data_IF_929524613137
#
_entry.id   IF_929524613137
#
_cell.length_a   1.000
_cell.length_b   1.000
_cell.length_c   1.000
_cell.angle_alpha   90.00
_cell.angle_beta   90.00
_cell.angle_gamma   90.00
#
_symmetry.space_group_name_H-M   'P 1'
#
loop_
_entity.id
_entity.type
_entity.pdbx_description
1 polymer ?
#
# COMPACT_ATOMS: atom_id res chain seq x y z
N UNK A 1 1.70 -15.28 -16.15
CA UNK A 1 2.13 -14.52 -15.36
C UNK A 1 1.86 -12.91 -15.84
N UNK A 2 1.29 -11.86 -15.02
CA UNK A 2 1.35 -10.58 -14.74
C UNK A 2 1.04 -9.87 -13.52
N UNK A 3 1.47 -10.62 -12.32
CA UNK A 3 1.76 -10.07 -10.97
C UNK A 3 3.48 -9.82 -11.06
N UNK A 4 3.29 -8.86 -10.86
CA UNK A 4 4.93 -7.73 -10.97
C UNK A 4 6.07 -8.60 -11.20
N UNK A 5 6.88 -8.61 -12.31
CA UNK A 5 8.09 -8.87 -12.41
C UNK A 5 8.83 -8.26 -11.79
N UNK A 6 8.46 -7.29 -11.30
CA UNK A 6 9.11 -6.65 -10.59
C UNK A 6 8.38 -5.42 -9.57
N UNK A 7 8.82 -4.86 -8.32
CA UNK A 7 7.72 -4.04 -7.33
C UNK A 7 7.83 -4.59 -5.92
N UNK A 8 7.23 -3.91 -4.90
CA UNK A 8 7.59 -4.21 -3.60
C UNK A 8 7.07 -5.63 -3.15
N UNK A 9 5.54 -5.65 -3.60
CA UNK A 9 5.05 -7.31 -3.34
C UNK A 9 5.87 -8.01 -3.74
N UNK A 10 7.10 -8.03 -4.78
CA UNK A 10 7.98 -8.76 -5.46
C UNK A 10 9.31 -9.14 -4.54
N UNK A 11 9.47 -7.95 -4.08
CA UNK A 11 10.59 -7.97 -3.04
C UNK A 11 10.53 -8.62 -1.77
N UNK A 12 8.86 -8.56 -0.96
CA UNK A 12 8.45 -9.36 0.41
C UNK A 12 8.31 -10.45 -0.13
N UNK A 13 8.03 -11.37 -1.31
CA UNK A 13 7.98 -12.63 -1.44
C UNK A 13 9.36 -13.15 -1.49
N UNK A 14 10.02 -12.58 -2.10
CA UNK A 14 11.49 -12.71 -2.03
C UNK A 14 12.28 -12.89 -1.17
N UNK A 15 11.85 -11.87 -0.36
CA UNK A 15 12.54 -11.44 1.17
C UNK A 15 12.14 -12.78 2.42
N UNK A 16 11.03 -13.14 2.07
CA UNK A 16 9.99 -14.52 2.35
C UNK A 16 10.86 -15.61 2.69
N UNK A 17 11.30 -16.31 1.32
CA UNK A 17 11.95 -17.19 0.54
C UNK A 17 13.19 -17.30 0.92
N UNK A 18 14.20 -16.13 1.44
CA UNK A 18 15.28 -15.81 1.96
C UNK A 18 15.65 -16.04 3.59
N UNK A 19 14.22 -15.68 4.50
CA UNK A 19 14.50 -15.92 5.56
C UNK A 19 14.77 -14.76 5.95
N UNK A 20 14.47 -13.68 5.23
CA UNK A 20 15.09 -12.11 5.91
C UNK A 20 13.53 -11.43 6.22
N UNK A 21 13.42 -12.00 7.20
CA UNK A 21 12.67 -11.23 8.12
C UNK A 21 12.88 -9.36 8.26
N UNK A 22 13.44 -8.84 8.59
CA UNK A 22 13.62 -7.65 8.23
C UNK A 22 13.20 -6.75 7.40
N UNK A 23 13.28 -7.47 5.80
CA UNK A 23 12.96 -7.04 4.73
C UNK A 23 11.24 -7.34 4.45
N UNK A 24 10.71 -8.25 5.11
CA UNK A 24 9.11 -8.80 5.05
C UNK A 24 8.95 -7.85 6.22
N UNK A 25 9.68 -7.25 6.82
CA UNK A 25 8.83 -6.56 8.55
C UNK A 25 8.45 -4.98 7.43
N UNK A 26 9.74 -4.54 7.03
CA UNK A 26 9.78 -3.14 6.49
C UNK A 26 8.88 -2.98 5.20
N UNK A 27 8.61 -4.53 4.32
CA UNK A 27 7.44 -4.77 2.98
C UNK A 27 6.34 -4.16 3.59
N UNK A 28 5.82 -4.95 4.97
CA UNK A 28 4.57 -5.12 5.33
C UNK A 28 4.42 -3.38 5.95
N UNK A 29 5.31 -2.79 6.47
CA UNK A 29 5.38 -1.44 7.04
C UNK A 29 4.70 -0.29 6.23
N UNK A 30 5.99 -0.08 4.68
CA UNK A 30 5.61 0.17 3.74
C UNK A 30 4.33 -0.17 2.99
N UNK A 31 3.33 -1.48 2.82
CA UNK A 31 2.37 -1.58 1.89
C UNK A 31 1.58 -0.83 3.38
N UNK A 32 1.41 -0.96 4.25
CA UNK A 32 0.41 -0.26 5.07
C UNK A 32 0.41 1.14 5.23
N UNK A 33 1.35 1.57 4.94
CA UNK A 33 1.93 3.19 4.86
C UNK A 33 1.34 3.73 3.42
N UNK A 34 1.95 2.97 2.59
CA UNK A 34 1.44 3.43 1.04
C UNK A 34 -0.32 3.37 1.37
N UNK A 35 -0.57 2.09 1.76
CA UNK A 35 -2.36 1.94 1.86
C UNK A 35 -3.09 3.09 2.54
N UNK A 36 -2.59 3.51 3.42
CA UNK A 36 -2.85 4.57 4.67
C UNK A 36 -2.97 5.83 3.59
N UNK A 37 -1.73 5.91 2.89
CA UNK A 37 -1.10 7.11 2.42
C UNK A 37 -2.29 7.44 1.24
N UNK A 38 -2.14 6.54 0.36
CA UNK A 38 -3.64 6.44 -0.63
C UNK A 38 -4.98 6.48 -0.06
N UNK A 39 -5.55 6.03 1.01
CA UNK A 39 -6.36 6.14 1.66
C UNK A 39 -6.70 7.86 2.27
N UNK A 40 -6.13 8.44 3.03
CA UNK A 40 -5.40 9.59 3.17
C UNK A 40 -5.67 10.65 1.84
N UNK A 41 -5.46 10.57 0.75
CA UNK A 41 -5.46 10.81 -0.65
C UNK A 41 -6.89 10.90 -1.18
N UNK A 42 -7.61 9.42 -1.17
CA UNK A 42 -8.62 9.32 -1.50
C UNK A 42 -9.75 9.91 -0.81
N UNK A 43 -9.66 9.81 0.89
CA UNK A 43 -10.84 10.81 1.27
C UNK A 43 -10.25 12.68 1.63
N UNK A 44 -9.19 12.69 1.10
CA UNK A 44 -8.71 14.47 0.70
C UNK A 44 -9.74 14.91 -0.46
N UNK A 45 -9.28 13.94 -1.88
CA UNK A 45 -9.85 13.97 -2.95
C UNK A 45 -11.20 14.20 -2.94
N UNK A 46 -11.97 12.85 -2.13
CA UNK A 46 -12.98 12.93 -2.25
C UNK A 46 -14.06 14.11 -1.27
N UNK A 47 -13.36 15.15 -0.41
CA UNK A 47 -13.69 15.73 0.15
C UNK A 47 -13.51 17.21 -0.86
N UNK A 48 -12.56 17.68 -1.92
CA UNK A 48 -12.16 18.28 -2.59
C UNK A 48 -13.26 18.56 -3.97
N UNK A 49 -13.28 17.07 -4.30
CA UNK A 49 -13.96 16.43 -5.63
C UNK A 49 -15.73 16.25 -5.45
N UNK A 50 -16.18 15.90 -4.20
CA UNK A 50 -17.47 15.33 -3.69
C UNK A 50 -18.09 16.40 -2.93
N UNK A 51 -18.11 17.75 -2.67
CA UNK A 51 -18.65 18.52 -1.48
C UNK A 51 -19.65 17.94 -0.81
N UNK A 52 -20.93 17.75 -2.36
CA UNK A 52 -22.19 17.05 -1.77
C UNK A 52 -22.41 15.54 -1.05
N UNK A 53 -21.15 14.82 -1.19
CA UNK A 53 -21.89 13.53 -0.10
C UNK A 53 -21.67 14.00 1.43
N UNK A 54 -22.76 14.35 2.17
CA UNK A 54 -23.39 14.18 3.25
C UNK A 54 -22.20 13.48 4.35
N UNK A 55 -21.90 14.21 5.66
CA UNK A 55 -23.23 14.11 6.76
C UNK A 55 -23.97 13.41 6.63
N UNK A 56 -23.81 12.35 7.00
CA UNK A 56 -24.85 11.44 8.05
C UNK A 56 -23.60 10.99 8.89
#
# INVERSE_FOLDING_TARGET
>A
MVAASSGLGWMVINASSYLRTDIVMLGILLLGGIGYLLDLLLLGLQRFFVPWAGKE
#
